data_IF_109851098148
#
_entry.id   IF_109851098148
#
_cell.length_a   1.000
_cell.length_b   1.000
_cell.length_c   1.000
_cell.angle_alpha   90.00
_cell.angle_beta   90.00
_cell.angle_gamma   90.00
#
_symmetry.space_group_name_H-M   'P 1'
#
loop_
_entity.id
_entity.type
_entity.pdbx_description
1 polymer ?
#
# COMPACT_ATOMS: atom_id res chain seq x y z
N UNK A 1 -19.17 -4.30 29.46
CA UNK A 1 -18.24 -3.09 28.66
C UNK A 1 -18.68 -2.70 27.79
N UNK A 2 -18.90 -1.28 27.59
CA UNK A 2 -20.21 -0.68 26.15
C UNK A 2 -19.28 -0.42 25.82
N UNK A 3 -18.95 -1.29 24.32
CA UNK A 3 -18.70 -0.80 23.19
C UNK A 3 -18.94 0.70 22.75
N UNK A 4 -19.25 1.87 23.07
CA UNK A 4 -19.05 3.40 21.97
C UNK A 4 -18.41 2.92 20.99
N UNK A 5 -19.60 2.39 20.00
CA UNK A 5 -19.52 2.84 18.47
C UNK A 5 -19.37 4.29 18.38
N UNK A 6 -17.59 4.36 18.69
CA UNK A 6 -17.31 5.79 18.19
C UNK A 6 -17.35 5.85 16.58
N UNK A 7 -17.98 6.80 15.84
CA UNK A 7 -17.70 7.38 14.86
C UNK A 7 -15.77 7.71 14.39
N UNK A 8 -15.49 6.88 14.12
CA UNK A 8 -13.56 6.75 13.31
C UNK A 8 -13.91 7.77 12.36
N UNK A 9 -13.51 8.85 12.86
CA UNK A 9 -13.75 10.00 11.85
C UNK A 9 -12.40 10.06 10.93
N UNK A 10 -12.48 9.79 9.73
CA UNK A 10 -11.57 9.73 9.01
C UNK A 10 -10.83 7.72 8.55
N UNK A 11 -11.60 7.09 9.47
CA UNK A 11 -11.02 5.57 9.13
C UNK A 11 -9.71 5.32 9.77
N UNK A 12 -8.88 6.24 10.67
CA UNK A 12 -7.60 6.22 10.75
C UNK A 12 -7.43 4.87 11.68
N UNK A 13 -6.14 4.09 11.18
CA UNK A 13 -6.32 2.76 11.88
C UNK A 13 -7.30 1.78 11.55
N UNK A 14 -8.55 1.89 10.87
CA UNK A 14 -8.99 0.92 9.85
C UNK A 14 -8.62 0.22 9.06
N UNK A 15 -8.58 -1.32 9.17
CA UNK A 15 -8.27 -1.96 8.15
C UNK A 15 -9.47 -2.40 7.37
N UNK A 16 -9.85 -1.71 6.00
CA UNK A 16 -10.58 -1.68 5.04
C UNK A 16 -11.03 -2.58 4.34
N UNK A 17 -9.62 -3.16 3.82
CA UNK A 17 -9.85 -4.65 3.10
C UNK A 17 -7.79 -5.05 2.66
N UNK A 18 -7.82 -6.23 2.98
CA UNK A 18 -6.47 -6.85 2.15
C UNK A 18 -5.96 -6.67 0.65
N UNK A 19 -5.12 -6.44 0.65
CA UNK A 19 -4.08 -6.38 -0.77
C UNK A 19 -2.78 -6.82 -1.30
N UNK A 20 -2.49 -6.96 -2.36
CA UNK A 20 -1.20 -8.07 -2.50
C UNK A 20 -0.52 -6.90 -3.30
N UNK A 21 -1.13 -5.72 -3.73
CA UNK A 21 -0.52 -4.90 -4.23
C UNK A 21 0.88 -3.77 -4.07
N UNK A 22 0.47 -3.67 -3.19
CA UNK A 22 1.18 -2.66 -2.58
C UNK A 22 2.02 -2.97 -0.65
N UNK A 23 3.26 -2.70 -0.77
CA UNK A 23 3.85 -2.65 0.45
C UNK A 23 4.16 -1.24 0.97
N UNK A 24 3.56 -0.62 2.25
CA UNK A 24 4.40 0.69 2.59
C UNK A 24 4.77 0.68 4.05
N UNK A 25 5.86 0.96 4.04
CA UNK A 25 6.90 1.17 5.24
C UNK A 25 6.79 2.48 5.58
N UNK A 26 6.09 3.15 5.86
CA UNK A 26 6.39 4.68 6.38
C UNK A 26 8.10 4.91 7.44
N UNK A 27 7.73 3.97 8.53
CA UNK A 27 8.80 4.08 9.26
C UNK A 27 10.12 4.27 8.72
N UNK A 28 10.47 3.20 7.54
CA UNK A 28 11.64 2.73 6.92
C UNK A 28 12.09 3.58 5.89
N UNK A 29 10.61 4.53 5.03
CA UNK A 29 10.90 5.02 4.29
C UNK A 29 10.93 3.84 2.86
N UNK A 30 10.31 2.82 3.15
CA UNK A 30 10.36 1.53 1.68
C UNK A 30 8.74 1.67 1.19
N UNK A 31 8.77 1.58 -0.15
CA UNK A 31 7.44 1.09 -0.91
C UNK A 31 7.90 0.04 -1.93
N UNK A 32 7.20 -1.16 -1.95
CA UNK A 32 7.07 -1.54 -3.07
C UNK A 32 5.33 -2.13 -3.71
N UNK A 33 5.60 -2.27 -5.12
CA UNK A 33 4.91 -2.64 -5.74
C UNK A 33 4.99 -4.71 -6.05
N UNK A 34 3.91 -5.41 -5.68
CA UNK A 34 4.06 -7.02 -5.86
C UNK A 34 5.45 -7.27 -5.17
N UNK A 35 5.90 -6.82 -3.96
CA UNK A 35 7.10 -7.33 -3.71
C UNK A 35 8.61 -6.41 -4.06
N UNK A 36 8.68 -5.50 -5.51
CA UNK A 36 9.57 -5.72 -5.89
C UNK A 36 9.63 -3.64 -5.30
N UNK A 37 10.63 -3.34 -5.18
CA UNK A 37 11.33 -1.86 -4.25
C UNK A 37 10.97 -0.76 -5.85
N UNK A 38 10.22 -0.28 -5.31
CA UNK A 38 10.19 1.50 -6.32
C UNK A 38 10.76 1.92 -6.83
N UNK A 39 12.09 2.49 -5.85
CA UNK A 39 13.00 2.60 -6.66
C UNK A 39 13.97 2.18 -8.03
N UNK A 40 13.85 0.97 -7.87
CA UNK A 40 14.38 -0.28 -9.00
C UNK A 40 13.15 -0.26 -10.28
N UNK A 41 12.10 -0.20 -9.86
CA UNK A 41 10.57 -0.43 -11.14
C UNK A 41 11.51 0.85 -12.17
N UNK A 42 11.32 2.19 -10.85
CA UNK A 42 11.49 3.43 -11.89
C UNK A 42 12.68 3.81 -12.54
N UNK A 43 13.84 2.82 -12.29
CA UNK A 43 15.14 2.63 -13.21
C UNK A 43 15.44 2.33 -14.17
N UNK A 44 14.18 0.65 -14.06
CA UNK A 44 14.63 -0.19 -15.23
C UNK A 44 13.84 -0.64 -15.85
N UNK A 45 11.89 -0.34 -14.97
CA UNK A 45 11.03 -0.59 -15.79
C UNK A 45 10.29 0.20 -17.02
N UNK A 46 9.57 0.05 -17.92
CA UNK A 46 8.78 1.29 -18.27
C UNK A 46 7.40 1.34 -17.86
N UNK A 47 6.84 2.46 -18.07
CA UNK A 47 5.23 2.55 -17.24
C UNK A 47 4.36 1.07 -17.81
N UNK A 48 4.52 0.88 -19.17
CA UNK A 48 3.54 -0.42 -19.29
C UNK A 48 4.14 -1.56 -18.48
N UNK A 49 5.26 -1.75 -17.97
CA UNK A 49 5.77 -2.96 -17.51
C UNK A 49 4.81 -3.00 -16.13
N UNK A 50 5.34 -1.63 -15.48
CA UNK A 50 4.93 -1.41 -14.13
C UNK A 50 3.13 -1.46 -14.48
N UNK A 51 1.93 -1.15 -15.21
CA UNK A 51 0.89 -1.18 -15.36
C UNK A 51 0.59 -2.83 -15.42
N UNK A 52 1.37 -3.01 -16.43
CA UNK A 52 0.92 -4.92 -16.13
C UNK A 52 1.14 -5.48 -15.21
N UNK A 53 2.19 -5.23 -14.31
CA UNK A 53 2.18 -5.74 -13.15
C UNK A 53 1.37 -5.62 -11.94
N UNK A 54 0.28 -4.28 -12.05
CA UNK A 54 -0.51 -4.18 -11.40
C UNK A 54 -1.82 -4.11 -11.58
N UNK A 55 -2.19 -4.56 -12.57
CA UNK A 55 -3.22 -5.46 -12.98
C UNK A 55 -3.80 -6.26 -12.99
#
# INVERSE_FOLDING_TARGET
MSESSGLIRGLEGVVAAETQLCDLDGANGRLAYRGYDIADLARRASFEEVTYLLL
#
